data_IF_140760444571
#
_entry.id   IF_140760444571
#
_cell.length_a   1.000
_cell.length_b   1.000
_cell.length_c   1.000
_cell.angle_alpha   90.00
_cell.angle_beta   90.00
_cell.angle_gamma   90.00
#
_symmetry.space_group_name_H-M   'P 1'
#
loop_
_entity.id
_entity.type
_entity.pdbx_description
1 polymer ?
#
# COMPACT_ATOMS: atom_id res chain seq x y z
N UNK A 1 -22.83 22.67 4.13
CA UNK A 1 -23.14 23.68 2.93
C UNK A 1 -24.84 22.62 2.53
N UNK A 2 -25.82 22.77 3.44
CA UNK A 2 -27.08 22.79 2.35
C UNK A 2 -28.14 23.66 1.81
N UNK A 3 -28.03 24.76 1.66
CA UNK A 3 -28.75 24.92 1.16
C UNK A 3 -28.21 25.91 -0.04
N UNK A 4 -29.41 26.34 -0.72
CA UNK A 4 -29.17 26.55 -2.15
C UNK A 4 -28.92 25.39 -3.20
N UNK A 5 -29.06 24.20 -3.04
CA UNK A 5 -28.60 22.95 -3.91
C UNK A 5 -29.84 23.56 -5.21
N UNK A 6 -28.96 23.20 -6.28
CA UNK A 6 -29.99 23.37 -7.83
C UNK A 6 -30.82 22.37 -8.00
N UNK A 7 -31.80 23.15 -8.47
CA UNK A 7 -33.31 21.89 -8.40
C UNK A 7 -33.10 22.32 -9.99
N UNK A 8 -32.56 20.92 -10.79
CA UNK A 8 -32.70 21.11 -12.28
C UNK A 8 -32.43 20.14 -13.38
N UNK A 9 -32.21 19.74 -14.23
CA UNK A 9 -31.97 18.57 -14.70
C UNK A 9 -30.58 18.95 -16.01
N UNK A 10 -30.09 17.63 -16.71
CA UNK A 10 -28.71 18.20 -16.91
C UNK A 10 -27.68 18.15 -16.46
N UNK A 11 -27.37 17.55 -15.11
CA UNK A 11 -26.59 17.59 -14.16
C UNK A 11 -25.29 15.96 -14.51
N UNK A 12 -24.30 16.16 -14.77
CA UNK A 12 -23.12 14.77 -14.91
C UNK A 12 -22.69 14.34 -13.50
N UNK A 13 -21.87 15.05 -12.94
CA UNK A 13 -21.18 15.25 -11.65
C UNK A 13 -21.37 16.00 -10.73
N UNK A 14 -21.45 15.67 -8.99
CA UNK A 14 -20.80 16.73 -8.16
C UNK A 14 -19.46 16.57 -7.83
N UNK A 15 -18.96 17.25 -7.02
CA UNK A 15 -17.63 17.48 -6.43
C UNK A 15 -17.66 18.54 -5.51
N UNK A 16 -17.06 18.18 -4.17
CA UNK A 16 -17.30 19.03 -3.49
C UNK A 16 -16.09 19.45 -2.63
N UNK A 17 -16.31 20.53 -1.83
CA UNK A 17 -15.25 20.93 -0.90
C UNK A 17 -15.37 20.16 0.69
N UNK A 18 -14.59 20.91 1.88
CA UNK A 18 -15.23 20.57 3.01
C UNK A 18 -16.54 21.23 3.57
N UNK A 19 -16.99 22.52 2.81
CA UNK A 19 -18.13 22.88 3.21
C UNK A 19 -19.25 23.34 1.76
N UNK A 20 -18.77 23.37 0.59
CA UNK A 20 -18.98 23.65 -0.55
C UNK A 20 -19.26 22.57 -1.27
N UNK A 21 -20.75 22.45 -2.68
CA UNK A 21 -20.62 22.07 -3.68
C UNK A 21 -20.71 22.82 -4.87
N UNK A 22 -20.16 21.54 -6.24
CA UNK A 22 -20.39 22.33 -7.25
C UNK A 22 -20.44 21.29 -8.20
N UNK A 23 -20.92 21.91 -9.52
CA UNK A 23 -22.01 20.52 -10.07
C UNK A 23 -21.89 20.95 -11.72
N UNK A 24 -21.02 19.81 -12.48
CA UNK A 24 -20.63 20.30 -13.99
C UNK A 24 -22.17 19.11 -14.87
N UNK A 25 -22.68 20.46 -15.64
CA UNK A 25 -23.80 20.47 -16.28
C UNK A 25 -22.67 19.53 -17.81
N UNK A 26 -24.17 19.14 -18.93
CA UNK A 26 -23.57 18.10 -20.07
C UNK A 26 -23.25 19.26 -20.97
N UNK A 27 -23.61 20.46 -20.77
CA UNK A 27 -23.25 21.86 -21.89
C UNK A 27 -21.71 21.92 -21.63
N UNK A 28 -20.89 21.98 -19.97
CA UNK A 28 -19.89 22.09 -19.31
C UNK A 28 -19.65 23.40 -18.37
N UNK A 29 -21.18 23.70 -18.11
CA UNK A 29 -21.64 25.05 -17.74
C UNK A 29 -21.33 24.59 -16.08
N UNK A 30 -21.04 25.16 -15.21
CA UNK A 30 -20.68 25.02 -13.63
C UNK A 30 -22.14 25.67 -12.29
N UNK A 31 -22.27 24.97 -11.58
CA UNK A 31 -22.90 26.22 -10.37
C UNK A 31 -22.39 25.66 -9.32
N UNK A 32 -22.10 26.30 -8.39
CA UNK A 32 -21.63 25.84 -6.95
C UNK A 32 -22.49 26.63 -5.69
N UNK A 33 -23.15 26.12 -4.60
CA UNK A 33 -23.86 26.23 -3.58
C UNK A 33 -23.03 25.71 -2.20
N UNK A 34 -23.48 26.51 -1.02
CA UNK A 34 -22.90 26.34 0.34
C UNK A 34 -21.91 27.37 0.52
N UNK A 35 -20.99 27.41 1.26
CA UNK A 35 -20.06 28.51 2.11
C UNK A 35 -19.69 29.04 0.94
N UNK A 36 -19.47 30.44 1.19
CA UNK A 36 -18.97 31.41 -0.29
C UNK A 36 -17.45 31.24 -0.33
N UNK A 37 -16.58 31.27 1.09
CA UNK A 37 -15.33 31.03 1.22
C UNK A 37 -14.32 29.37 0.80
N UNK A 38 -15.65 28.73 0.95
CA UNK A 38 -15.19 27.18 0.35
C UNK A 38 -15.51 26.64 -1.07
N UNK A 39 -15.80 27.86 -2.10
CA UNK A 39 -16.16 27.97 -2.88
C UNK A 39 -17.75 27.72 -3.28
N UNK A 40 -18.32 27.77 -2.71
CA UNK A 40 -19.71 28.03 -2.49
C UNK A 40 -20.21 29.22 -3.32
N UNK A 41 -19.87 30.06 -4.12
CA UNK A 41 -20.10 30.81 -4.86
C UNK A 41 -18.36 31.17 -5.82
N UNK A 42 -18.90 31.84 -6.23
CA UNK A 42 -18.14 32.47 -7.81
C UNK A 42 -17.43 31.57 -8.42
N UNK A 43 -18.45 30.29 -8.76
CA UNK A 43 -17.95 29.50 -9.85
C UNK A 43 -18.37 30.12 -11.52
N UNK A 44 -17.13 29.82 -12.17
CA UNK A 44 -17.17 30.22 -13.29
C UNK A 44 -18.67 30.38 -13.86
N UNK A 45 -18.81 31.75 -15.36
CA UNK A 45 -20.14 31.93 -15.68
C UNK A 45 -20.18 31.22 -17.07
N UNK A 46 -19.07 30.84 -18.06
CA UNK A 46 -19.03 30.33 -18.82
C UNK A 46 -18.84 28.72 -18.90
N UNK A 47 -19.09 28.38 -20.23
CA UNK A 47 -19.24 26.59 -20.57
C UNK A 47 -18.00 26.47 -21.14
N UNK A 48 -17.80 24.36 -21.30
CA UNK A 48 -17.00 24.17 -21.83
C UNK A 48 -16.13 23.33 -20.93
N UNK A 49 -16.28 23.42 -19.76
CA UNK A 49 -15.30 22.44 -18.89
C UNK A 49 -16.12 21.04 -18.86
N UNK A 50 -14.66 20.09 -18.64
CA UNK A 50 -14.99 19.05 -18.87
C UNK A 50 -14.45 18.28 -17.27
N UNK A 51 -14.16 18.88 -16.40
CA UNK A 51 -14.35 18.30 -15.52
C UNK A 51 -13.51 19.37 -14.27
N UNK A 52 -13.91 18.93 -12.93
CA UNK A 52 -13.62 19.79 -11.92
C UNK A 52 -12.65 19.13 -10.69
N UNK A 53 -11.85 19.71 -10.04
CA UNK A 53 -11.05 19.24 -9.21
C UNK A 53 -10.71 19.98 -7.90
N UNK A 54 -11.14 19.92 -6.65
CA UNK A 54 -10.90 20.05 -5.19
C UNK A 54 -9.56 20.05 -4.37
N UNK A 55 -9.51 20.99 -3.57
CA UNK A 55 -8.54 20.75 -2.56
C UNK A 55 -10.06 20.63 -1.63
N UNK A 56 -9.18 21.29 -0.39
CA UNK A 56 -9.98 21.28 1.06
C UNK A 56 -10.94 22.05 1.17
N UNK A 57 -10.75 23.53 0.50
CA UNK A 57 -11.45 24.69 0.27
C UNK A 57 -11.46 25.06 -1.17
N UNK A 58 -10.97 24.85 -1.80
CA UNK A 58 -11.31 25.61 -3.81
C UNK A 58 -11.62 24.46 -4.73
N UNK A 59 -12.07 24.75 -5.82
CA UNK A 59 -12.04 24.47 -6.89
C UNK A 59 -11.03 24.45 -8.00
N UNK A 60 -10.99 23.41 -8.74
CA UNK A 60 -10.09 23.84 -10.03
C UNK A 60 -11.22 23.24 -11.09
N UNK A 61 -11.70 24.19 -12.06
CA UNK A 61 -12.03 23.28 -13.45
C UNK A 61 -11.66 23.69 -14.75
N UNK A 62 -11.42 22.60 -15.75
CA UNK A 62 -10.51 22.09 -16.85
C UNK A 62 -11.45 21.86 -18.54
N UNK A 63 -11.41 22.86 -19.31
CA UNK A 63 -11.48 22.97 -20.31
C UNK A 63 -11.29 21.52 -21.37
N UNK A 64 -11.66 21.54 -22.73
CA UNK A 64 -11.35 20.52 -23.38
C UNK A 64 -9.70 20.86 -23.97
N UNK A 65 -9.85 22.41 -24.37
CA UNK A 65 -8.83 22.84 -25.15
C UNK A 65 -7.22 23.23 -23.81
N UNK A 66 -7.59 22.83 -22.55
CA UNK A 66 -6.74 22.41 -21.61
C UNK A 66 -6.68 24.01 -20.94
N UNK A 67 -7.64 24.84 -20.92
CA UNK A 67 -7.77 25.99 -19.80
C UNK A 67 -8.12 26.38 -18.94
N UNK A 68 -7.76 26.26 -17.61
CA UNK A 68 -8.02 26.34 -16.26
C UNK A 68 -9.16 27.77 -15.30
N UNK A 69 -10.09 27.03 -14.71
CA UNK A 69 -10.34 28.31 -13.93
C UNK A 69 -10.59 28.04 -12.46
N UNK A 70 -10.23 28.50 -11.56
CA UNK A 70 -10.11 27.92 -10.16
C UNK A 70 -11.02 29.33 -9.27
N UNK A 71 -12.10 28.94 -8.66
CA UNK A 71 -12.43 29.48 -7.45
C UNK A 71 -12.39 29.05 -5.59
N UNK A 72 -12.87 29.87 -4.82
CA UNK A 72 -12.93 29.34 -3.26
C UNK A 72 -12.02 30.19 -3.03
N UNK A 73 -11.63 29.60 -1.61
CA UNK A 73 -10.12 30.44 -0.48
C UNK A 73 -9.09 30.22 -1.47
N UNK A 74 -8.38 31.22 -1.49
CA UNK A 74 -7.03 31.74 -2.19
C UNK A 74 -5.81 30.86 -2.08
N UNK A 75 -6.04 30.45 -0.25
CA UNK A 75 -4.48 30.14 0.02
C UNK A 75 -4.24 28.56 -0.37
N UNK A 76 -5.70 27.90 -0.35
CA UNK A 76 -6.21 26.68 -1.13
C UNK A 76 -6.13 26.45 -2.45
N UNK A 77 -6.14 27.41 -3.55
CA UNK A 77 -5.59 27.13 -5.03
C UNK A 77 -6.73 27.72 -5.34
N UNK A 78 -7.82 28.92 -4.87
CA UNK A 78 -9.14 29.21 -5.47
C UNK A 78 -8.67 30.59 -5.91
N UNK A 79 -7.52 30.70 -6.16
CA UNK A 79 -7.20 32.02 -7.08
C UNK A 79 -5.67 31.27 -7.92
N UNK A 80 -5.16 31.92 -8.82
CA UNK A 80 -4.03 32.29 -9.03
C UNK A 80 -3.87 30.97 -9.92
N UNK A 81 -4.94 30.34 -10.32
CA UNK A 81 -4.56 29.34 -11.16
C UNK A 81 -3.63 29.75 -12.89
N UNK A 82 -3.47 28.92 -13.55
CA UNK A 82 -2.51 29.35 -14.99
C UNK A 82 -3.31 30.01 -16.08
N UNK A 83 -2.90 30.88 -16.49
CA UNK A 83 -4.32 31.87 -17.86
C UNK A 83 -3.95 31.15 -19.24
N UNK A 84 -2.89 30.31 -19.16
CA UNK A 84 -2.76 29.38 -20.55
C UNK A 84 -3.17 28.20 -20.57
N UNK A 85 -3.35 26.96 -21.94
CA UNK A 85 -4.16 26.38 -21.88
C UNK A 85 -2.99 25.03 -22.56
N UNK A 86 -3.75 24.00 -22.91
CA UNK A 86 -2.75 22.64 -23.35
C UNK A 86 -2.78 22.01 -21.89
N UNK A 87 -3.25 22.12 -20.85
CA UNK A 87 -3.02 21.36 -19.51
C UNK A 87 -4.17 19.74 -20.00
N UNK A 88 -3.94 19.16 -19.34
CA UNK A 88 -4.35 17.41 -19.28
C UNK A 88 -4.89 17.14 -18.29
N UNK A 89 -4.41 17.41 -16.86
CA UNK A 89 -4.81 16.95 -16.12
C UNK A 89 -4.34 17.98 -14.93
N UNK A 90 -5.12 18.39 -14.14
CA UNK A 90 -4.99 18.61 -12.52
C UNK A 90 -5.00 17.46 -11.79
N UNK A 91 -4.29 17.99 -10.32
CA UNK A 91 -3.94 17.24 -9.34
C UNK A 91 -3.96 17.93 -7.95
N UNK A 92 -4.35 17.21 -6.58
CA UNK A 92 -4.24 18.36 -5.65
C UNK A 92 -4.06 17.45 -4.53
N UNK A 93 -3.17 17.97 -3.53
CA UNK A 93 -2.83 17.76 -2.20
C UNK A 93 -3.98 19.22 -1.39
N UNK A 94 -4.22 18.65 -0.03
CA UNK A 94 -5.41 19.52 0.68
C UNK A 94 -5.48 21.36 0.18
N UNK A 95 -4.51 21.72 0.22
CA UNK A 95 -4.06 23.05 -0.13
C UNK A 95 -3.62 24.05 -1.67
N UNK A 96 -3.22 23.01 -2.08
CA UNK A 96 -2.84 23.06 -3.38
C UNK A 96 -2.98 22.08 -5.00
N UNK A 97 -2.72 22.77 -6.30
CA UNK A 97 -3.38 22.02 -7.38
C UNK A 97 -1.82 22.29 -8.16
N UNK A 98 -1.55 20.84 -8.78
CA UNK A 98 -0.30 20.85 -9.81
C UNK A 98 -1.47 20.28 -11.28
N UNK A 99 -1.62 21.16 -12.11
CA UNK A 99 -1.64 20.84 -13.52
C UNK A 99 -0.51 19.97 -14.58
N UNK A 100 -0.53 19.18 -15.79
CA UNK A 100 0.32 18.58 -16.25
C UNK A 100 0.24 18.78 -17.65
N UNK A 101 0.63 18.99 -18.13
CA UNK A 101 0.41 19.10 -20.04
C UNK A 101 0.92 17.86 -20.87
N UNK A 102 -0.03 17.65 -21.98
CA UNK A 102 0.76 16.58 -22.72
C UNK A 102 2.30 16.63 -23.08
N UNK A 103 2.85 17.35 -22.79
CA UNK A 103 4.63 17.30 -23.12
C UNK A 103 5.10 16.93 -21.52
N UNK A 104 3.83 17.10 -20.89
CA UNK A 104 4.89 16.75 -19.46
C UNK A 104 5.08 17.56 -18.66
N UNK A 105 4.91 19.38 -19.04
CA UNK A 105 5.37 20.44 -18.32
C UNK A 105 4.21 20.37 -17.02
N UNK A 106 4.86 20.65 -16.35
CA UNK A 106 4.09 20.98 -14.48
C UNK A 106 3.49 22.23 -14.18
N UNK A 107 2.79 22.95 -14.20
CA UNK A 107 2.10 24.47 -13.31
C UNK A 107 1.80 24.18 -12.36
N UNK A 108 2.25 24.82 -10.77
CA UNK A 108 1.21 24.43 -9.34
C UNK A 108 1.40 26.02 -9.08
N UNK A 109 -0.02 25.80 -8.20
CA UNK A 109 -0.73 27.15 -7.52
C UNK A 109 -1.45 26.65 -6.32
N UNK A 110 -1.42 27.65 -5.15
CA UNK A 110 -2.11 27.43 -3.63
C UNK A 110 -1.28 27.93 -2.83
N UNK A 111 -1.19 27.20 -1.81
CA UNK A 111 -0.53 27.46 -0.16
C UNK A 111 1.07 27.00 -1.17
N UNK A 112 2.29 27.99 -1.05
CA UNK A 112 3.38 27.66 -1.70
C UNK A 112 3.85 26.71 -0.57
N UNK A 113 4.04 26.64 0.65
CA UNK A 113 4.70 25.57 1.07
C UNK A 113 3.81 24.15 1.44
N UNK A 114 2.55 23.65 0.80
CA UNK A 114 2.26 22.83 0.48
C UNK A 114 2.20 22.25 -1.05
N UNK A 115 3.26 22.76 -1.54
CA UNK A 115 3.06 22.11 -3.12
C UNK A 115 2.73 23.27 -4.31
N UNK A 116 2.03 24.77 -3.47
CA UNK A 116 1.30 25.60 -4.70
C UNK A 116 2.44 26.16 -5.49
N UNK A 117 4.31 26.19 -5.13
CA UNK A 117 4.67 26.65 -5.49
C UNK A 117 6.05 25.61 -5.66
N UNK A 118 7.36 25.81 -6.32
CA UNK A 118 8.38 25.20 -6.95
C UNK A 118 8.52 23.65 -7.46
N UNK A 119 7.00 24.04 -8.52
CA UNK A 119 6.92 22.63 -9.39
C UNK A 119 8.41 22.31 -10.46
N UNK A 120 7.96 21.18 -10.70
CA UNK A 120 9.48 20.96 -11.20
C UNK A 120 9.69 21.57 -12.96
N UNK A 121 10.77 21.94 -13.08
CA UNK A 121 11.04 22.27 -14.82
C UNK A 121 11.13 21.13 -15.85
N UNK A 122 10.94 21.84 -16.90
CA UNK A 122 10.75 20.94 -18.11
C UNK A 122 9.69 20.62 -18.42
N UNK A 123 10.42 19.15 -18.90
CA UNK A 123 9.31 18.02 -19.97
C UNK A 123 9.28 16.70 -19.16
N UNK A 124 8.08 15.67 -19.82
CA UNK A 124 8.09 14.58 -20.00
C UNK A 124 7.93 13.92 -18.77
N UNK A 125 6.89 14.37 -17.45
CA UNK A 125 6.52 14.19 -16.28
C UNK A 125 5.04 13.42 -17.26
N UNK A 126 5.04 12.19 -16.83
CA UNK A 126 3.73 11.42 -17.20
C UNK A 126 2.73 11.20 -16.11
N UNK A 127 3.06 11.35 -14.91
CA UNK A 127 2.09 11.28 -14.28
C UNK A 127 2.54 12.01 -12.40
N UNK A 128 1.97 12.79 -11.82
CA UNK A 128 1.67 13.52 -10.54
C UNK A 128 1.20 12.56 -9.62
N UNK A 129 1.31 12.17 -8.09
CA UNK A 129 0.99 11.75 -7.29
C UNK A 129 1.21 12.80 -5.89
N UNK A 130 -0.19 12.45 -4.76
CA UNK A 130 0.22 13.38 -3.95
C UNK A 130 -0.26 12.95 -2.37
N UNK A 131 0.45 13.65 -1.44
CA UNK A 131 0.76 13.31 -0.01
C UNK A 131 -0.73 14.18 0.32
N UNK A 132 -0.71 14.45 1.64
CA UNK A 132 -1.82 15.92 2.32
C UNK A 132 -0.98 17.03 2.13
N UNK A 133 -0.06 17.45 1.90
CA UNK A 133 0.84 18.78 1.59
C UNK A 133 2.15 18.65 0.65
N UNK A 134 2.04 16.94 -0.56
CA UNK A 134 3.34 17.42 -1.01
C UNK A 134 3.31 16.77 -2.37
N UNK A 135 3.32 16.78 -3.61
CA UNK A 135 3.36 16.24 -4.79
C UNK A 135 5.03 15.17 -5.07
N UNK A 136 4.81 14.17 -6.00
CA UNK A 136 5.66 13.85 -6.35
C UNK A 136 5.10 13.24 -7.68
N UNK A 137 6.49 13.77 -8.80
CA UNK A 137 6.26 13.50 -10.38
C UNK A 137 7.28 12.52 -11.08
N UNK A 138 6.49 11.46 -11.46
CA UNK A 138 7.37 10.35 -12.29
C UNK A 138 7.34 10.59 -13.66
N UNK A 139 8.64 10.46 -14.02
CA UNK A 139 8.62 10.46 -16.11
C UNK A 139 8.92 8.82 -16.39
N UNK A 140 8.67 8.66 -17.46
CA UNK A 140 8.88 7.46 -18.56
C UNK A 140 9.87 6.60 -18.28
N UNK A 141 11.15 7.17 -17.92
CA UNK A 141 12.22 6.64 -17.36
C UNK A 141 12.33 6.18 -15.95
N UNK A 142 11.11 6.09 -15.40
CA UNK A 142 10.58 6.00 -14.12
C UNK A 142 11.82 6.86 -12.92
N UNK A 143 12.03 8.19 -13.70
CA UNK A 143 12.75 9.12 -12.59
C UNK A 143 11.49 9.72 -11.65
N UNK A 144 12.35 10.30 -10.81
CA UNK A 144 10.77 11.29 -9.87
C UNK A 144 11.68 12.49 -8.96
N UNK A 145 10.09 13.17 -9.31
CA UNK A 145 10.54 14.53 -8.44
C UNK A 145 10.00 14.76 -7.71
N UNK A 146 10.23 15.41 -6.38
CA UNK A 146 8.83 15.65 -5.57
C UNK A 146 9.31 17.27 -4.55
N UNK A 147 8.32 18.12 -4.37
CA UNK A 147 8.35 18.86 -3.83
C UNK A 147 6.93 19.48 -3.31
N UNK A 148 6.83 20.48 -2.33
CA UNK A 148 5.87 20.91 -1.47
C UNK A 148 6.25 20.69 0.29
N UNK A 149 6.13 20.72 1.04
CA UNK A 149 6.31 20.12 2.78
C UNK A 149 7.27 18.84 2.45
N UNK A 150 8.30 19.22 2.87
CA UNK A 150 9.70 18.24 3.77
C UNK A 150 8.82 17.32 4.38
N UNK A 151 8.19 17.78 5.40
CA UNK A 151 7.99 16.82 6.79
C UNK A 151 6.44 15.63 5.70
N UNK A 152 6.00 16.18 4.66
CA UNK A 152 4.97 15.39 3.68
C UNK A 152 5.60 14.44 2.91
N UNK A 153 7.01 14.55 2.65
CA UNK A 153 7.76 13.66 1.39
C UNK A 153 7.84 14.43 0.20
N UNK A 154 7.68 15.97 0.17
CA UNK A 154 8.18 17.10 -0.83
C UNK A 154 9.67 17.34 -1.22
N UNK A 155 10.54 16.68 -0.38
CA UNK A 155 11.79 16.76 -0.23
C UNK A 155 12.16 14.80 -0.47
N UNK A 156 13.68 15.24 -0.59
CA UNK A 156 14.15 13.47 -0.42
C UNK A 156 13.61 12.44 -1.24
N UNK A 157 13.34 12.61 -2.65
CA UNK A 157 12.51 11.74 -3.61
C UNK A 157 14.14 11.05 -3.80
N UNK A 158 13.68 9.81 -4.49
CA UNK A 158 15.03 8.69 -5.16
C UNK A 158 15.34 9.44 -6.28
N UNK A 159 17.07 9.45 -6.26
CA UNK A 159 18.01 9.41 -6.94
C UNK A 159 18.05 8.87 -7.92
N UNK A 160 17.29 7.87 -8.24
CA UNK A 160 17.63 6.61 -9.08
C UNK A 160 16.65 6.61 -9.87
N UNK A 161 16.42 5.74 -11.20
CA UNK A 161 15.50 5.42 -12.14
C UNK A 161 14.95 4.19 -12.23
N UNK A 162 13.73 4.16 -12.62
CA UNK A 162 13.44 2.55 -13.34
C UNK A 162 11.98 2.16 -12.28
N UNK A 163 11.59 3.12 -11.71
CA UNK A 163 10.38 3.54 -10.83
C UNK A 163 9.15 3.42 -11.65
N UNK A 164 8.60 2.35 -11.87
CA UNK A 164 7.33 2.23 -12.67
C UNK A 164 5.73 2.70 -12.24
N UNK A 165 5.57 3.11 -10.72
CA UNK A 165 4.58 3.51 -10.18
C UNK A 165 4.81 3.76 -8.51
N UNK A 166 4.14 4.80 -8.64
CA UNK A 166 4.16 5.61 -6.72
C UNK A 166 3.19 5.47 -6.12
N UNK A 167 3.23 5.24 -5.01
CA UNK A 167 2.23 5.15 -3.72
C UNK A 167 2.12 6.65 -2.98
N UNK A 168 1.26 6.76 -1.88
CA UNK A 168 1.19 7.61 -1.35
C UNK A 168 0.37 7.89 0.04
N UNK A 169 0.43 7.68 1.24
CA UNK A 169 -0.65 8.01 2.26
C UNK A 169 -0.63 9.26 2.35
N UNK A 170 -0.89 10.10 3.94
CA UNK A 170 -0.81 11.70 3.92
C UNK A 170 0.15 11.93 4.07
N UNK A 171 1.02 11.10 4.70
CA UNK A 171 2.72 11.96 5.30
C UNK A 171 4.08 11.21 4.55
N UNK A 172 3.62 10.50 3.57
CA UNK A 172 4.56 9.53 2.90
C UNK A 172 4.57 9.02 1.45
N UNK A 173 5.48 8.66 0.43
CA UNK A 173 4.98 8.27 -0.47
C UNK A 173 6.02 6.88 -0.51
N UNK A 174 5.98 6.04 -1.15
CA UNK A 174 6.15 4.72 -1.93
C UNK A 174 6.40 4.64 -3.20
N UNK A 175 8.11 4.29 -3.57
CA UNK A 175 7.54 4.09 -5.50
C UNK A 175 8.60 2.39 -5.75
N UNK A 176 7.51 1.78 -6.18
CA UNK A 176 7.64 0.26 -7.00
C UNK A 176 8.58 0.40 -8.42
N UNK A 177 9.40 -0.10 -8.28
CA UNK A 177 10.47 -0.51 -9.40
C UNK A 177 9.78 -2.11 -10.26
N UNK A 178 9.96 -2.16 -11.33
CA UNK A 178 9.23 -3.45 -12.32
C UNK A 178 9.87 -4.34 -11.64
N UNK A 179 11.16 -4.91 -10.54
CA UNK A 179 12.09 -6.04 -10.33
C UNK A 179 11.28 -6.45 -9.25
N UNK A 180 10.37 -5.43 -8.72
CA UNK A 180 9.84 -5.81 -7.21
C UNK A 180 10.12 -4.79 -6.33
N UNK A 181 11.15 -3.90 -6.62
CA UNK A 181 12.27 -3.07 -5.21
C UNK A 181 11.24 -2.25 -4.94
N UNK A 182 10.81 -1.28 -3.46
CA UNK A 182 10.58 -0.86 -2.93
C UNK A 182 11.64 0.81 -2.65
N UNK A 183 11.14 1.72 -2.86
CA UNK A 183 11.93 2.31 -1.75
C UNK A 183 10.59 4.05 -1.35
N UNK A 184 10.67 3.93 0.12
CA UNK A 184 9.78 5.30 0.42
C UNK A 184 10.82 6.41 1.13
N UNK A 185 10.01 7.49 1.35
CA UNK A 185 10.22 8.79 1.49
C UNK A 185 9.07 9.94 1.92
N UNK A 186 9.60 10.72 2.73
CA UNK A 186 8.59 11.38 3.32
C UNK A 186 8.47 11.17 5.55
N UNK A 187 7.65 10.89 5.63
CA UNK A 187 7.63 11.16 7.51
C UNK A 187 8.21 9.82 8.30
N UNK A 188 9.15 9.54 8.69
CA UNK A 188 9.46 8.50 9.12
C UNK A 188 8.37 7.44 10.22
N UNK A 189 7.94 8.17 10.74
CA UNK A 189 6.80 8.21 11.27
C UNK A 189 5.89 7.19 11.04
N UNK A 190 5.51 7.85 9.67
CA UNK A 190 4.43 7.39 9.20
C UNK A 190 4.67 6.76 7.20
N UNK A 191 5.61 5.95 7.54
CA UNK A 191 6.58 5.37 6.10
C UNK A 191 7.51 5.62 5.60
N UNK A 192 7.78 7.01 5.77
CA UNK A 192 8.07 7.81 4.86
C UNK A 192 9.76 6.98 5.08
N UNK A 193 10.10 5.79 5.87
CA UNK A 193 11.39 5.13 5.92
C UNK A 193 10.79 3.12 6.20
N UNK A 194 12.06 2.70 6.01
CA UNK A 194 11.50 1.32 6.33
C UNK A 194 10.94 0.31 5.80
N UNK A 195 10.79 0.88 4.36
CA UNK A 195 10.15 0.32 3.12
C UNK A 195 10.86 -1.21 3.22
N UNK A 196 10.34 -2.06 2.97
CA UNK A 196 10.37 -3.59 2.85
C UNK A 196 11.78 -3.95 1.90
N UNK A 197 12.86 -4.47 2.31
CA UNK A 197 14.31 -4.65 1.57
C UNK A 197 13.39 -5.93 0.68
N UNK A 198 14.76 -6.14 -0.57
CA UNK A 198 14.41 -7.36 -1.53
C UNK A 198 13.38 -6.79 -2.65
N UNK A 199 13.15 -8.14 -3.63
CA UNK A 199 12.42 -7.37 -5.07
C UNK A 199 11.40 -8.05 -4.97
N UNK A 200 10.44 -8.53 -6.06
CA UNK A 200 9.05 -9.56 -6.01
C UNK A 200 7.99 -8.95 -5.47
N UNK A 201 8.27 -7.75 -5.10
CA UNK A 201 6.86 -6.90 -4.45
C UNK A 201 5.60 -6.35 -5.87
N UNK A 202 5.14 -6.73 -6.01
CA UNK A 202 4.21 -6.36 -7.19
C UNK A 202 3.27 -5.09 -6.78
N UNK A 203 2.66 -4.92 -5.83
CA UNK A 203 1.98 -3.86 -5.18
C UNK A 203 1.94 -3.65 -4.23
N UNK A 204 1.57 -1.96 -3.87
CA UNK A 204 1.36 -1.34 -2.64
C UNK A 204 0.13 -0.85 -2.73
N UNK A 205 -0.45 -0.85 -0.77
CA UNK A 205 -1.43 -0.68 -0.65
C UNK A 205 -1.23 0.51 1.05
N UNK A 206 -1.98 1.75 0.44
CA UNK A 206 -1.89 2.15 1.59
C UNK A 206 -3.16 2.67 2.93
N UNK A 207 -2.65 3.25 3.66
CA UNK A 207 -3.96 3.92 4.75
C UNK A 207 -3.53 5.05 4.99
N UNK A 208 -4.14 5.39 6.17
CA UNK A 208 -3.76 7.19 6.45
C UNK A 208 -2.22 7.98 5.93
N UNK A 209 -1.61 6.36 7.27
CA UNK A 209 -0.46 6.83 8.15
C UNK A 209 0.44 5.82 7.55
N UNK A 210 0.20 4.39 6.76
CA UNK A 210 0.90 3.23 7.01
C UNK A 210 0.72 2.58 5.20
N UNK A 211 1.90 2.01 5.18
CA UNK A 211 1.79 1.15 3.92
C UNK A 211 1.85 -0.85 4.02
N UNK A 212 1.47 -1.29 3.27
CA UNK A 212 1.29 -2.78 2.91
C UNK A 212 2.15 -2.81 1.33
N UNK A 213 2.56 -4.00 1.13
CA UNK A 213 3.30 -4.60 -0.14
C UNK A 213 2.81 -6.10 0.01
N UNK A 214 2.53 -6.32 -1.49
CA UNK A 214 2.11 -7.62 -1.66
C UNK A 214 3.22 -8.63 -2.34
N UNK A 215 3.43 -9.66 -2.17
CA UNK A 215 4.43 -10.21 -3.36
C UNK A 215 3.53 -11.26 -4.43
N UNK A 216 4.63 -11.76 -5.25
CA UNK A 216 3.87 -12.76 -6.42
C UNK A 216 3.13 -14.24 -5.58
N UNK A 217 3.98 -14.02 -4.47
CA UNK A 217 3.79 -15.41 -3.73
C UNK A 217 2.74 -15.75 -2.89
N UNK A 218 2.19 -14.31 -2.79
CA UNK A 218 0.77 -14.18 -1.55
C UNK A 218 1.70 -13.76 -0.43
N UNK A 219 3.14 -13.76 -0.26
CA UNK A 219 3.46 -12.73 1.18
C UNK A 219 3.30 -11.14 1.10
N UNK A 220 3.07 -11.09 2.34
CA UNK A 220 2.56 -9.43 2.76
C UNK A 220 3.64 -9.13 3.83
N UNK A 221 4.34 -7.77 3.32
CA UNK A 221 5.37 -6.84 4.49
C UNK A 221 4.45 -5.78 4.51
N UNK A 222 3.82 -4.92 5.71
CA UNK A 222 3.67 -3.45 6.14
C UNK A 222 4.65 -2.60 6.65
N UNK A 223 4.68 -1.66 6.42
CA UNK A 223 5.75 -0.56 7.33
C UNK A 223 4.80 0.77 7.70
N UNK A 224 5.59 1.95 8.67
CA UNK A 224 4.77 2.87 8.94
C UNK A 224 4.12 2.66 10.13
N UNK A 225 2.99 3.99 10.01
CA UNK A 225 2.05 3.61 11.68
C UNK A 225 1.56 2.21 12.44
N UNK A 226 2.28 2.02 13.35
CA UNK A 226 1.60 0.53 13.29
C UNK A 226 -0.16 0.60 14.14
N UNK A 227 -0.18 1.80 14.47
CA UNK A 227 -2.53 2.17 15.03
C UNK A 227 -2.77 2.45 13.40
N UNK A 228 -1.60 2.46 12.50
CA UNK A 228 -2.81 2.21 11.38
C UNK A 228 -2.22 1.25 10.53
N UNK A 229 -2.00 0.24 10.70
CA UNK A 229 -1.80 -1.27 10.14
C UNK A 229 -0.13 -1.08 9.54
N UNK A 230 0.62 -0.40 10.08
CA UNK A 230 2.35 -0.35 9.68
C UNK A 230 3.18 -1.03 9.69
N UNK A 231 2.33 -2.41 10.79
CA UNK A 231 2.94 -3.37 11.59
C UNK A 231 2.50 -4.80 10.79
N UNK A 232 3.23 -5.92 10.15
CA UNK A 232 2.56 -7.17 10.23
C UNK A 232 2.62 -7.75 11.65
N UNK A 233 1.62 -8.87 11.46
CA UNK A 233 0.93 -9.79 12.68
C UNK A 233 1.77 -10.45 13.41
N UNK A 234 1.86 -11.03 14.05
CA UNK A 234 2.99 -12.07 14.82
C UNK A 234 2.36 -13.60 14.00
N UNK A 235 3.54 -14.20 12.75
CA UNK A 235 3.64 -15.24 11.66
C UNK A 235 4.77 -16.00 11.71
N UNK A 236 4.58 -17.37 12.09
CA UNK A 236 5.29 -18.14 11.14
C UNK A 236 5.90 -18.72 9.53
N UNK A 237 6.63 -19.12 9.44
CA UNK A 237 7.02 -19.74 8.50
C UNK A 237 7.95 -21.08 8.59
N UNK A 238 7.31 -22.04 7.75
CA UNK A 238 7.76 -23.53 7.69
C UNK A 238 8.63 -23.97 6.39
N UNK A 239 9.83 -25.01 6.77
CA UNK A 239 10.54 -24.89 5.61
C UNK A 239 9.47 -26.16 4.68
N UNK A 240 8.72 -26.52 5.00
CA UNK A 240 8.14 -27.47 3.92
C UNK A 240 6.29 -27.80 4.36
N UNK A 241 5.38 -28.08 3.74
CA UNK A 241 4.33 -28.82 4.16
C UNK A 241 3.73 -29.78 3.34
N UNK A 242 4.77 -30.28 2.50
CA UNK A 242 5.18 -31.69 2.42
C UNK A 242 6.25 -32.54 2.77
N UNK A 243 6.35 -33.66 2.98
CA UNK A 243 7.43 -34.13 3.66
C UNK A 243 7.91 -36.01 3.24
N UNK A 244 8.56 -36.60 3.19
CA UNK A 244 8.84 -38.23 3.25
C UNK A 244 9.59 -38.88 3.50
N UNK A 245 9.61 -40.02 4.28
CA UNK A 245 10.54 -40.34 5.04
C UNK A 245 10.00 -42.06 5.31
N UNK A 246 11.56 -42.90 5.02
CA UNK A 246 11.46 -44.16 5.05
C UNK A 246 11.09 -44.71 6.50
N UNK A 247 10.80 -45.95 6.65
CA UNK A 247 10.23 -46.36 8.15
C UNK A 247 11.91 -46.92 8.63
N UNK A 248 11.90 -46.57 10.11
CA UNK A 248 13.02 -46.31 10.99
C UNK A 248 13.86 -45.79 10.53
N UNK A 249 13.30 -44.13 9.32
CA UNK A 249 14.36 -43.50 9.43
C UNK A 249 13.62 -41.82 10.07
N UNK A 250 14.36 -40.98 9.29
CA UNK A 250 14.19 -39.53 9.86
C UNK A 250 14.32 -38.47 8.88
N UNK A 251 13.32 -37.69 8.64
CA UNK A 251 13.17 -36.34 7.43
C UNK A 251 12.82 -35.20 8.38
N UNK A 252 13.99 -33.85 8.42
CA UNK A 252 13.19 -32.80 8.89
C UNK A 252 12.76 -31.81 7.94
N UNK A 253 11.88 -31.00 8.69
CA UNK A 253 11.68 -29.74 8.09
C UNK A 253 12.17 -28.30 9.15
N UNK A 254 12.12 -27.19 9.04
CA UNK A 254 12.41 -25.93 10.13
C UNK A 254 11.38 -25.45 10.11
N UNK A 255 10.92 -24.59 11.47
CA UNK A 255 9.92 -23.54 12.05
C UNK A 255 10.74 -22.51 12.07
N UNK A 256 10.36 -21.23 11.74
CA UNK A 256 10.78 -19.58 12.59
C UNK A 256 9.76 -18.83 12.70
N UNK A 257 9.92 -18.01 13.33
CA UNK A 257 8.71 -17.10 14.10
C UNK A 257 8.89 -15.91 13.03
N UNK A 258 8.13 -14.95 12.46
CA UNK A 258 8.35 -14.26 11.84
C UNK A 258 8.74 -12.21 12.33
N UNK A 259 8.28 -12.37 13.74
CA UNK A 259 8.41 -11.31 14.40
C UNK A 259 8.79 -11.97 16.13
N UNK A 260 9.77 -11.05 17.02
CA UNK A 260 10.22 -11.03 17.88
C UNK A 260 8.64 -11.42 18.57
N UNK A 261 8.25 -12.67 19.38
CA UNK A 261 7.17 -12.59 20.25
C UNK A 261 7.74 -11.57 21.74
N UNK A 262 6.16 -11.43 22.34
CA UNK A 262 6.07 -10.73 23.72
C UNK A 262 6.30 -11.69 24.54
N UNK A 263 6.75 -12.97 24.74
CA UNK A 263 6.63 -13.72 25.60
C UNK A 263 7.03 -14.83 25.02
N UNK A 264 7.41 -16.22 25.93
CA UNK A 264 7.63 -17.51 25.18
C UNK A 264 6.46 -17.74 24.28
N UNK A 265 7.22 -18.46 22.86
CA UNK A 265 5.79 -19.29 22.38
C UNK A 265 6.45 -20.78 22.25
N UNK A 266 4.97 -21.57 22.15
CA UNK A 266 5.39 -23.06 22.09
C UNK A 266 4.41 -23.42 20.98
N UNK A 267 5.37 -24.03 19.70
CA UNK A 267 4.84 -24.88 18.90
C UNK A 267 5.00 -26.22 19.26
N UNK A 268 3.74 -26.68 19.30
CA UNK A 268 3.47 -28.32 19.79
C UNK A 268 3.18 -29.02 18.34
N UNK A 269 3.56 -30.28 18.40
CA UNK A 269 2.93 -31.15 16.84
C UNK A 269 2.70 -32.39 17.26
N UNK A 270 1.43 -32.54 16.44
CA UNK A 270 0.83 -34.38 16.85
C UNK A 270 1.20 -34.93 15.48
N UNK A 271 1.23 -36.10 15.42
CA UNK A 271 1.14 -36.69 13.96
C UNK A 271 -0.22 -37.42 14.49
N UNK A 272 -1.22 -36.76 13.21
CA UNK A 272 -2.41 -37.37 12.91
C UNK A 272 -2.87 -38.26 12.20
N UNK A 273 -3.13 -39.79 12.09
CA UNK A 273 -2.77 -40.96 10.96
C UNK A 273 -4.13 -40.98 10.60
N UNK A 274 -4.20 -40.33 9.46
CA UNK A 274 -5.11 -40.34 8.28
C UNK A 274 -5.62 -42.04 7.67
N UNK A 275 -6.57 -42.85 8.58
CA UNK A 275 -6.86 -44.11 8.34
C UNK A 275 -5.76 -45.36 9.06
N UNK A 276 -5.27 -45.23 9.77
CA UNK A 276 -4.44 -46.21 10.41
C UNK A 276 -4.74 -45.75 12.51
N UNK A 277 -5.03 -46.66 12.82
CA UNK A 277 -5.51 -46.74 14.27
C UNK A 277 -3.67 -47.00 14.77
N UNK A 278 -2.34 -46.72 14.68
CA UNK A 278 -1.95 -46.74 15.11
C UNK A 278 -0.51 -45.60 14.28
N UNK A 279 0.19 -44.61 14.99
CA UNK A 279 0.97 -43.63 14.51
C UNK A 279 1.84 -44.32 14.04
N UNK A 280 2.14 -43.74 12.34
CA UNK A 280 3.21 -44.09 11.32
C UNK A 280 4.20 -43.07 11.40
N UNK A 281 4.29 -41.92 12.03
CA UNK A 281 5.18 -41.58 12.16
C UNK A 281 5.01 -40.76 13.67
N UNK A 282 6.56 -40.66 13.98
CA UNK A 282 6.34 -39.42 15.40
C UNK A 282 6.98 -38.28 14.53
N UNK A 283 6.93 -37.08 15.81
CA UNK A 283 7.14 -35.86 15.67
C UNK A 283 7.89 -34.95 17.00
N UNK A 284 8.86 -34.72 16.80
CA UNK A 284 10.10 -34.09 18.15
C UNK A 284 11.11 -33.05 17.44
N UNK A 285 11.25 -32.15 17.85
CA UNK A 285 10.72 -31.90 19.62
C UNK A 285 9.54 -30.74 19.53
N UNK A 286 8.85 -30.81 20.81
CA UNK A 286 8.36 -29.71 20.83
C UNK A 286 8.98 -28.34 21.07
N UNK A 287 8.77 -27.08 20.34
CA UNK A 287 9.73 -26.15 19.94
C UNK A 287 9.47 -24.72 21.01
N UNK A 288 10.37 -24.77 21.58
CA UNK A 288 10.05 -23.23 22.65
C UNK A 288 10.74 -21.98 21.81
N UNK A 289 9.97 -20.46 21.13
CA UNK A 289 10.80 -19.74 20.97
C UNK A 289 10.49 -18.69 21.64
N UNK A 290 12.04 -17.93 22.15
CA UNK A 290 12.52 -17.00 23.05
C UNK A 290 11.82 -15.44 22.20
N UNK A 291 12.30 -14.06 22.99
CA UNK A 291 13.23 -13.28 22.87
C UNK A 291 14.51 -12.99 22.05
N UNK A 292 15.11 -14.24 22.32
CA UNK A 292 16.78 -14.54 21.80
C UNK A 292 16.63 -15.48 20.82
N UNK A 293 15.89 -16.57 20.57
CA UNK A 293 16.16 -17.51 19.46
C UNK A 293 14.80 -17.42 18.65
N UNK A 294 13.45 -16.15 18.50
CA UNK A 294 12.50 -16.40 17.68
C UNK A 294 12.58 -16.35 16.26
N UNK A 295 14.23 -16.02 15.75
CA UNK A 295 14.46 -15.68 14.35
C UNK A 295 15.59 -16.42 14.01
N UNK A 296 15.72 -17.79 14.68
CA UNK A 296 16.93 -18.56 14.45
C UNK A 296 15.58 -20.03 13.71
N UNK A 297 16.00 -20.47 12.68
CA UNK A 297 14.59 -21.61 12.65
C UNK A 297 15.32 -22.71 13.62
N UNK A 298 14.17 -23.41 13.92
CA UNK A 298 14.36 -24.68 14.72
C UNK A 298 13.62 -25.43 13.87
N UNK A 299 14.36 -27.26 13.69
CA UNK A 299 14.20 -28.10 13.31
C UNK A 299 13.37 -28.86 14.17
N UNK A 300 12.55 -29.66 13.43
CA UNK A 300 11.51 -30.72 13.55
C UNK A 300 12.41 -32.12 12.98
N UNK A 301 11.85 -32.90 13.36
CA UNK A 301 12.45 -34.21 12.82
C UNK A 301 11.03 -34.93 12.83
N UNK A 302 10.92 -35.77 11.87
CA UNK A 302 9.77 -36.32 11.52
C UNK A 302 10.76 -37.64 11.76
N UNK A 303 9.85 -38.98 12.07
CA UNK A 303 10.68 -40.33 11.90
C UNK A 303 9.59 -41.11 11.96
N UNK A 304 9.61 -41.97 10.98
CA UNK A 304 8.71 -42.89 9.99
C UNK A 304 8.77 -44.16 11.10
N UNK A 305 7.43 -44.86 11.33
CA UNK A 305 7.50 -45.62 12.72
C UNK A 305 7.25 -47.00 11.66
N UNK A 306 8.04 -47.82 11.98
CA UNK A 306 7.84 -49.54 10.73
C UNK A 306 6.76 -50.25 11.90
N UNK A 307 6.10 -50.89 10.54
CA UNK A 307 5.30 -51.56 10.96
C UNK A 307 5.27 -52.98 10.11
N UNK A 308 4.21 -53.90 10.26
CA UNK A 308 4.56 -55.30 9.58
C UNK A 308 4.32 -55.72 7.92
N UNK A 309 3.45 -54.24 7.47
CA UNK A 309 2.97 -54.78 6.17
C UNK A 309 3.98 -54.03 4.94
N UNK A 310 3.23 -54.00 3.62
CA UNK A 310 4.04 -53.62 2.51
C UNK A 310 3.65 -52.22 2.07
N UNK A 311 2.88 -51.45 2.60
CA UNK A 311 2.35 -50.66 1.94
C UNK A 311 2.75 -49.04 2.65
N UNK A 312 2.14 -48.20 1.73
CA UNK A 312 2.74 -46.83 1.94
C UNK A 312 2.06 -46.12 2.78
N UNK A 313 1.91 -45.36 3.84
CA UNK A 313 1.54 -44.44 4.77
C UNK A 313 1.47 -43.32 4.39
N UNK A 314 -0.07 -42.51 4.60
CA UNK A 314 0.32 -41.31 5.00
C UNK A 314 -0.30 -40.62 6.34
N UNK A 315 0.35 -39.69 7.05
CA UNK A 315 0.13 -39.38 7.71
C UNK A 315 0.05 -37.84 7.76
N UNK A 316 -0.62 -36.64 9.02
CA UNK A 316 -1.08 -35.47 9.33
C UNK A 316 0.09 -34.81 10.21
N UNK A 317 1.18 -33.99 10.09
CA UNK A 317 1.54 -33.23 11.43
C UNK A 317 0.60 -32.27 11.57
N UNK A 318 0.01 -32.22 12.86
CA UNK A 318 -0.76 -30.92 12.83
C UNK A 318 -0.39 -29.82 13.91
N UNK A 319 0.08 -28.86 14.03
CA UNK A 319 0.69 -27.63 14.81
C UNK A 319 -0.42 -27.12 15.48
N UNK A 320 0.11 -26.82 17.10
CA UNK A 320 -0.73 -25.70 17.90
C UNK A 320 0.54 -25.00 18.46
N UNK A 321 0.07 -23.24 18.06
CA UNK A 321 0.97 -22.51 18.68
C UNK A 321 0.16 -21.80 19.39
N UNK A 322 0.98 -21.40 21.08
CA UNK A 322 0.81 -20.84 21.74
C UNK A 322 1.63 -19.94 22.75
N UNK A 323 1.07 -19.20 23.51
CA UNK A 323 1.96 -17.82 24.13
C UNK A 323 2.74 -16.77 22.95
N UNK A 324 3.18 -15.65 23.82
CA UNK A 324 4.20 -14.84 23.04
C UNK A 324 3.52 -13.68 22.35
N UNK A 325 2.16 -13.86 22.51
CA UNK A 325 1.17 -13.42 21.69
C UNK A 325 1.09 -13.79 20.14
N UNK A 326 1.52 -15.12 20.00
CA UNK A 326 1.19 -16.12 18.94
C UNK A 326 0.33 -16.92 18.92
N UNK A 327 -0.86 -16.40 19.84
CA UNK A 327 -2.00 -17.52 20.41
C UNK A 327 -3.36 -17.31 19.05
N UNK A 328 -3.58 -16.62 18.17
CA UNK A 328 -3.76 -16.46 16.72
C UNK A 328 -3.46 -16.59 16.08
N UNK A 329 -2.16 -17.56 15.46
CA UNK A 329 -1.07 -17.96 14.63
C UNK A 329 -1.77 -19.36 14.28
N UNK A 330 -1.85 -19.53 13.23
CA UNK A 330 -2.41 -20.92 12.40
C UNK A 330 -0.94 -21.53 11.99
N UNK A 331 -0.28 -22.53 11.45
CA UNK A 331 0.51 -22.88 10.29
C UNK A 331 -0.26 -23.95 9.56
N UNK A 332 0.29 -24.44 8.48
CA UNK A 332 -0.37 -25.56 7.24
C UNK A 332 -0.10 -26.56 7.91
N UNK A 333 -0.63 -27.53 8.02
CA UNK A 333 -0.01 -28.62 8.20
C UNK A 333 0.64 -29.28 7.28
N UNK A 334 1.70 -30.50 7.81
CA UNK A 334 2.82 -31.21 6.82
C UNK A 334 1.98 -32.70 6.35
N UNK A 335 2.20 -32.75 5.20
CA UNK A 335 1.72 -34.06 4.66
C UNK A 335 2.66 -34.84 4.73
N UNK A 336 2.78 -36.11 5.26
CA UNK A 336 4.00 -37.07 5.60
C UNK A 336 3.68 -38.24 5.00
N UNK A 337 4.90 -38.64 3.34
CA UNK A 337 4.15 -39.58 2.94
C UNK A 337 5.09 -40.84 4.01
N UNK A 338 4.96 -41.82 4.47
CA UNK A 338 6.07 -42.75 5.34
C UNK A 338 6.04 -44.06 4.01
N UNK A 339 7.39 -43.88 4.07
CA UNK A 339 7.73 -45.68 2.87
C UNK A 339 7.94 -46.57 3.19
N UNK A 340 7.66 -47.75 2.89
CA UNK A 340 8.24 -48.66 3.55
C UNK A 340 9.43 -49.25 2.97
N UNK A 341 9.90 -49.68 4.22
CA UNK A 341 11.64 -50.24 3.70
C UNK A 341 11.61 -51.80 3.46
N UNK A 342 11.43 -51.86 2.06
CA UNK A 342 11.65 -53.24 1.52
C UNK A 342 12.57 -53.95 2.45
N UNK A 343 12.48 -55.44 3.32
CA UNK A 343 13.37 -56.28 3.31
C UNK A 343 12.54 -57.46 2.79
#
# INVERSE_FOLDING_TARGET
>A
GGSNAPTGTGYTKIYSTEQAFAILKADGSIKAWGESDFGGSNAPTDSGYTKIYSTGYAFAALKADGSIKAWGYSDFGGSNAPTDSGYTKIYSTYTAFAALRADGSITAWGNSEYGGSNAPTGTGYTKIYSTGNSFAALKADGSITAWGSSEHGGSNAPTDSGYTKIYSNLYAFAALKADGSITAWGSSEYGGSNAPTGTGYTKIYSTGNAFAALKADGSITAWGSSKYGGTTGFGITQSATTLSVDEDSTNTYTIVLDKQPIGDVTVSMLSDSIGSSTSVATVTPSLTFTDSNWNTPQTVTVTGVKDNDKNNEQTVIIHSVTGGGYGNVSMSNVVVDVIDTTA
#
